data_IF_905539002330
#
_entry.id   IF_905539002330
#
_cell.length_a   1.000
_cell.length_b   1.000
_cell.length_c   1.000
_cell.angle_alpha   90.00
_cell.angle_beta   90.00
_cell.angle_gamma   90.00
#
_symmetry.space_group_name_H-M   'P 1'
#
loop_
_entity.id
_entity.type
_entity.pdbx_description
1 polymer ?
#
# COMPACT_ATOMS: atom_id res chain seq x y z
N UNK A 1 67.06 -33.14 -36.55
CA UNK A 1 66.48 -34.11 -35.47
C UNK A 1 65.72 -34.46 -36.20
N UNK A 2 65.50 -36.17 -35.64
CA UNK A 2 64.75 -37.29 -36.02
C UNK A 2 63.30 -37.77 -35.32
N UNK A 3 63.07 -36.91 -34.25
CA UNK A 3 61.97 -36.80 -33.43
C UNK A 3 61.71 -36.04 -32.68
N UNK A 4 60.84 -35.31 -31.81
CA UNK A 4 60.70 -34.07 -31.39
C UNK A 4 59.08 -34.41 -30.52
N UNK A 5 59.16 -33.81 -29.36
CA UNK A 5 57.51 -33.69 -28.53
C UNK A 5 58.06 -32.64 -27.60
N UNK A 6 56.67 -31.71 -27.79
CA UNK A 6 56.76 -30.46 -27.23
C UNK A 6 56.79 -31.30 -25.34
N UNK A 7 56.66 -30.45 -24.90
CA UNK A 7 57.11 -30.18 -22.86
C UNK A 7 55.32 -29.73 -22.82
N UNK A 8 54.82 -30.53 -22.33
CA UNK A 8 53.18 -30.61 -21.51
C UNK A 8 53.34 -29.83 -20.18
N UNK A 9 52.55 -29.24 -19.61
CA UNK A 9 51.96 -28.55 -18.04
C UNK A 9 52.78 -29.71 -17.07
N UNK A 10 52.74 -30.92 -17.01
CA UNK A 10 52.83 -32.56 -16.39
C UNK A 10 53.99 -33.37 -17.08
N UNK A 11 54.21 -33.50 -18.23
CA UNK A 11 55.06 -34.38 -18.93
C UNK A 11 56.33 -33.69 -19.76
N UNK A 12 57.57 -33.99 -19.52
CA UNK A 12 59.00 -33.66 -19.72
C UNK A 12 58.40 -33.83 -21.86
N UNK A 13 58.93 -32.54 -22.62
CA UNK A 13 59.09 -32.49 -23.77
C UNK A 13 60.71 -33.32 -24.16
N UNK A 14 60.86 -33.36 -25.28
CA UNK A 14 62.44 -34.16 -26.08
C UNK A 14 62.74 -33.31 -27.45
N UNK A 15 63.90 -33.16 -27.77
CA UNK A 15 64.31 -33.25 -28.93
C UNK A 15 65.20 -34.27 -29.57
N UNK A 16 64.97 -35.34 -30.23
CA UNK A 16 66.30 -36.59 -30.82
C UNK A 16 67.08 -35.75 -31.92
N UNK A 17 68.63 -35.89 -31.86
CA UNK A 17 68.85 -35.45 -32.72
C UNK A 17 69.64 -37.04 -33.61
N UNK A 18 70.49 -36.81 -35.08
CA UNK A 18 71.31 -37.86 -35.16
C UNK A 18 72.32 -37.12 -35.73
N UNK A 19 73.73 -37.34 -35.95
CA UNK A 19 74.48 -37.23 -35.98
C UNK A 19 74.36 -37.49 -37.86
N UNK A 20 74.93 -36.53 -38.58
CA UNK A 20 74.85 -36.91 -40.32
C UNK A 20 75.88 -38.07 -41.00
N UNK A 21 77.02 -37.89 -39.96
CA UNK A 21 78.53 -38.74 -40.33
C UNK A 21 78.85 -39.75 -39.69
N UNK A 22 78.12 -39.50 -38.53
CA UNK A 22 78.64 -41.43 -37.36
C UNK A 22 77.31 -42.15 -36.74
N UNK A 23 75.57 -41.72 -37.17
CA UNK A 23 74.93 -41.74 -36.87
C UNK A 23 74.86 -41.87 -35.54
N UNK A 24 75.50 -41.58 -34.51
CA UNK A 24 75.58 -41.24 -33.08
C UNK A 24 74.28 -40.66 -32.77
N UNK A 25 72.97 -40.91 -32.23
CA UNK A 25 71.71 -39.97 -31.66
C UNK A 25 72.03 -39.41 -29.93
N UNK A 26 71.55 -38.45 -29.97
CA UNK A 26 71.23 -37.43 -28.66
C UNK A 26 70.06 -36.94 -28.44
N UNK A 27 70.00 -36.86 -27.49
CA UNK A 27 68.40 -36.46 -26.92
C UNK A 27 68.07 -35.54 -25.89
N UNK A 28 68.27 -33.86 -26.41
CA UNK A 28 68.10 -33.20 -25.02
C UNK A 28 65.96 -33.54 -24.62
N UNK A 29 66.40 -33.04 -23.03
CA UNK A 29 64.84 -33.36 -22.31
C UNK A 29 64.87 -31.67 -22.45
N UNK A 30 63.49 -31.18 -22.69
CA UNK A 30 62.70 -29.72 -22.49
C UNK A 30 61.68 -30.06 -20.72
N UNK A 31 62.11 -29.81 -20.06
CA UNK A 31 61.02 -30.36 -18.32
C UNK A 31 59.63 -29.66 -18.47
N UNK A 32 58.97 -30.24 -18.00
CA UNK A 32 57.63 -30.00 -17.84
C UNK A 32 57.48 -28.73 -17.79
N UNK A 33 56.66 -27.94 -17.97
CA UNK A 33 56.13 -26.17 -18.24
C UNK A 33 55.75 -25.90 -16.60
N UNK A 34 54.88 -27.07 -16.04
CA UNK A 34 54.31 -26.71 -14.99
C UNK A 34 52.60 -25.82 -14.94
N UNK A 35 52.21 -25.92 -14.05
CA UNK A 35 50.86 -25.01 -14.15
C UNK A 35 51.28 -23.66 -13.98
N UNK A 36 50.28 -23.25 -15.22
CA UNK A 36 49.77 -21.58 -14.96
C UNK A 36 48.93 -21.44 -14.34
N UNK A 37 48.65 -20.60 -13.02
CA UNK A 37 47.90 -20.46 -12.29
C UNK A 37 46.69 -19.05 -12.81
N UNK A 38 45.47 -19.50 -13.08
CA UNK A 38 44.89 -18.21 -13.06
C UNK A 38 43.28 -18.47 -11.96
N UNK A 39 43.45 -17.39 -11.53
CA UNK A 39 41.59 -17.39 -10.66
C UNK A 39 40.66 -17.62 -11.14
N UNK A 40 39.72 -18.20 -10.79
CA UNK A 40 38.38 -18.11 -11.47
C UNK A 40 37.72 -17.51 -9.93
N UNK A 41 36.93 -16.09 -10.46
CA UNK A 41 36.50 -15.25 -9.30
C UNK A 41 35.64 -15.71 -8.40
N UNK A 42 34.82 -15.74 -6.81
CA UNK A 42 33.63 -15.86 -6.49
C UNK A 42 32.54 -15.57 -7.07
N UNK A 43 31.60 -15.63 -6.62
CA UNK A 43 30.32 -15.38 -7.13
C UNK A 43 29.18 -15.10 -5.44
N UNK A 44 28.79 -14.46 -5.34
CA UNK A 44 28.07 -14.00 -3.90
C UNK A 44 26.43 -14.69 -4.42
N UNK A 45 26.15 -15.27 -3.15
CA UNK A 45 24.88 -16.13 -3.29
C UNK A 45 23.99 -14.92 -3.03
N UNK A 46 22.59 -14.98 -3.47
CA UNK A 46 21.43 -14.35 -3.64
C UNK A 46 20.62 -14.90 -2.49
N UNK A 47 19.33 -14.22 -2.77
CA UNK A 47 18.19 -15.13 -1.77
C UNK A 47 18.15 -16.40 -2.78
N UNK A 48 18.07 -16.59 -4.13
CA UNK A 48 17.47 -17.19 -5.03
C UNK A 48 18.62 -18.19 -6.00
N UNK A 49 19.50 -17.33 -5.94
CA UNK A 49 20.69 -18.48 -6.89
C UNK A 49 22.03 -18.46 -5.60
N UNK A 50 22.16 -19.87 -6.15
CA UNK A 50 23.81 -20.45 -5.35
C UNK A 50 24.57 -19.22 -6.03
N UNK A 51 25.55 -19.80 -5.04
CA UNK A 51 27.16 -18.57 -5.01
C UNK A 51 27.93 -19.74 -5.70
N UNK A 52 29.26 -19.17 -5.56
CA UNK A 52 30.92 -19.69 -5.76
C UNK A 52 31.73 -19.53 -5.46
N UNK A 53 32.22 -20.56 -4.48
CA UNK A 53 33.60 -20.02 -4.09
C UNK A 53 34.84 -19.57 -5.05
N UNK A 54 35.84 -18.79 -4.33
CA UNK A 54 36.89 -18.57 -5.18
C UNK A 54 37.14 -19.46 -5.77
N UNK A 55 37.72 -20.40 -7.21
CA UNK A 55 38.45 -21.07 -7.40
C UNK A 55 39.69 -20.54 -8.13
N UNK A 56 40.56 -21.93 -8.83
CA UNK A 56 41.68 -22.08 -10.00
C UNK A 56 41.59 -22.61 -11.01
N UNK A 57 42.31 -22.33 -12.43
CA UNK A 57 42.93 -23.15 -13.19
C UNK A 57 43.67 -23.15 -13.92
N UNK A 58 44.40 -23.81 -14.29
CA UNK A 58 45.26 -23.39 -15.42
C UNK A 58 45.17 -23.26 -16.66
N UNK A 59 45.78 -21.62 -17.33
CA UNK A 59 45.46 -21.30 -18.22
C UNK A 59 45.77 -22.00 -19.65
N UNK A 60 46.88 -22.54 -19.30
CA UNK A 60 47.62 -23.96 -20.90
C UNK A 60 46.76 -24.76 -20.81
N UNK A 61 46.13 -25.94 -20.25
CA UNK A 61 45.89 -27.35 -19.84
C UNK A 61 44.13 -27.07 -19.92
N UNK A 62 44.00 -25.89 -19.11
CA UNK A 62 42.36 -26.18 -18.58
C UNK A 62 42.22 -27.04 -17.26
N UNK A 63 43.46 -27.64 -16.79
CA UNK A 63 43.51 -28.18 -15.46
C UNK A 63 43.08 -27.29 -14.24
N UNK A 64 41.75 -27.84 -13.44
CA UNK A 64 40.87 -27.43 -12.61
C UNK A 64 42.27 -27.80 -11.23
N UNK A 65 42.71 -26.32 -10.35
CA UNK A 65 44.13 -26.53 -9.65
C UNK A 65 43.38 -26.18 -7.84
N UNK A 66 42.38 -25.43 -7.99
CA UNK A 66 41.10 -25.30 -7.22
C UNK A 66 39.82 -25.29 -7.64
N UNK A 67 39.37 -26.18 -7.21
CA UNK A 67 37.77 -26.42 -7.22
C UNK A 67 37.25 -24.83 -6.61
N UNK A 68 35.72 -24.60 -7.36
CA UNK A 68 35.32 -23.54 -6.77
C UNK A 68 34.13 -24.87 -5.76
N UNK A 69 33.63 -24.27 -4.82
CA UNK A 69 32.94 -24.99 -3.53
C UNK A 69 31.61 -24.01 -4.33
N UNK A 70 30.16 -25.00 -4.06
CA UNK A 70 28.67 -24.39 -3.86
C UNK A 70 28.26 -23.61 -2.84
N UNK A 71 28.19 -22.08 -2.77
CA UNK A 71 27.88 -21.63 -1.64
C UNK A 71 25.96 -21.61 -1.93
N UNK A 72 25.36 -21.47 -1.06
CA UNK A 72 23.88 -22.62 -0.96
C UNK A 72 23.27 -20.83 -1.33
N UNK A 73 22.26 -20.85 -1.86
CA UNK A 73 21.43 -19.19 -1.92
C UNK A 73 20.70 -18.64 -0.77
N UNK A 74 20.96 -17.79 -0.07
CA UNK A 74 20.28 -17.56 1.23
C UNK A 74 18.82 -17.52 0.95
N UNK A 75 18.16 -17.82 2.65
CA UNK A 75 16.55 -17.86 2.71
C UNK A 75 16.29 -16.21 2.49
N UNK A 76 14.72 -16.17 1.91
CA UNK A 76 13.79 -15.20 2.35
C UNK A 76 13.91 -14.77 3.61
N UNK A 77 14.37 -13.73 4.15
CA UNK A 77 13.78 -13.39 5.50
C UNK A 77 12.75 -12.66 5.50
N UNK A 78 11.66 -12.82 5.99
CA UNK A 78 10.24 -12.12 5.85
C UNK A 78 10.49 -11.12 6.78
N UNK A 79 10.13 -9.60 5.96
CA UNK A 79 9.01 -8.67 6.36
C UNK A 79 7.58 -8.08 6.23
N UNK A 80 6.86 -7.95 7.59
CA UNK A 80 5.59 -7.71 7.56
C UNK A 80 4.76 -6.20 7.02
N UNK A 81 4.23 -6.54 6.03
CA UNK A 81 3.77 -5.04 5.59
C UNK A 81 2.50 -5.13 6.07
N UNK A 82 2.30 -4.22 7.00
CA UNK A 82 1.28 -4.15 7.70
C UNK A 82 -0.62 -3.99 6.77
N UNK A 83 -1.56 -4.66 7.18
CA UNK A 83 -2.78 -4.14 6.75
C UNK A 83 -3.59 -3.07 7.11
N UNK A 84 -4.00 -2.40 6.42
CA UNK A 84 -4.98 -0.99 6.67
C UNK A 84 -6.63 -1.70 6.34
N UNK A 85 -7.31 -1.23 7.54
CA UNK A 85 -9.02 -1.75 7.64
C UNK A 85 -9.41 -0.58 6.17
N UNK A 86 -10.38 -1.16 5.77
CA UNK A 86 -11.39 -0.38 5.16
C UNK A 86 -11.83 0.86 5.77
N UNK A 87 -12.48 1.66 5.15
CA UNK A 87 -13.59 2.83 5.32
C UNK A 87 -14.96 2.77 4.96
N UNK A 88 -16.06 3.67 5.18
CA UNK A 88 -16.92 3.88 4.70
C UNK A 88 -16.49 3.97 3.04
N UNK A 89 -15.71 4.69 2.49
CA UNK A 89 -15.03 5.23 1.17
C UNK A 89 -13.77 5.10 0.98
N UNK A 90 -12.91 4.24 1.74
CA UNK A 90 -11.59 4.06 1.16
C UNK A 90 -11.42 2.34 1.31
N UNK A 91 -10.96 1.32 0.32
CA UNK A 91 -10.51 0.58 0.61
C UNK A 91 -9.52 0.11 1.15
N UNK A 92 -9.45 -0.94 2.13
CA UNK A 92 -8.57 -1.62 3.22
C UNK A 92 -7.43 -2.16 2.20
N UNK A 93 -6.59 -3.12 3.09
CA UNK A 93 -5.50 -3.95 2.05
C UNK A 93 -5.38 -4.64 3.65
N UNK A 94 -5.09 -6.46 3.45
CA UNK A 94 -4.78 -7.13 3.79
C UNK A 94 -3.34 -7.23 4.38
N UNK A 95 -2.74 -7.49 5.72
CA UNK A 95 -1.62 -8.14 5.92
C UNK A 95 -0.66 -8.75 4.95
N UNK A 96 0.47 -8.49 4.02
CA UNK A 96 1.56 -8.89 3.17
C UNK A 96 2.60 -8.98 3.72
N UNK A 97 3.79 -9.53 3.11
CA UNK A 97 5.35 -9.64 3.40
C UNK A 97 5.80 -9.43 2.07
N UNK A 98 7.07 -8.83 2.41
CA UNK A 98 8.30 -8.93 1.56
C UNK A 98 9.36 -9.56 2.02
N UNK A 99 10.63 -9.60 1.32
CA UNK A 99 12.26 -10.21 1.88
C UNK A 99 12.74 -8.82 2.07
N UNK A 100 13.10 -8.85 3.42
CA UNK A 100 14.02 -7.80 3.87
C UNK A 100 15.45 -7.22 2.88
N UNK A 101 15.64 -8.52 2.40
CA UNK A 101 16.85 -8.35 1.53
C UNK A 101 16.75 -7.92 0.06
N UNK A 102 15.95 -8.74 -0.84
CA UNK A 102 16.14 -8.61 -1.79
C UNK A 102 14.79 -7.88 -2.33
N UNK A 103 13.64 -7.98 -2.00
CA UNK A 103 12.39 -7.00 -1.76
C UNK A 103 11.45 -7.78 -2.54
N UNK A 104 11.37 -9.49 -2.73
CA UNK A 104 10.52 -10.11 -3.23
C UNK A 104 9.40 -9.91 -2.34
N UNK A 105 7.97 -9.78 -2.66
CA UNK A 105 6.50 -10.50 -2.22
C UNK A 105 6.92 -11.50 -1.90
N UNK A 106 6.68 -12.32 -0.71
CA UNK A 106 6.64 -13.22 0.18
C UNK A 106 4.91 -13.72 0.08
N UNK A 107 4.02 -12.31 0.48
CA UNK A 107 2.90 -12.83 0.26
C UNK A 107 2.04 -11.02 0.26
N UNK A 108 1.40 -11.44 -1.01
CA UNK A 108 1.09 -10.10 -1.56
C UNK A 108 -0.07 -9.47 -0.70
N UNK A 109 -0.40 -8.32 -0.64
CA UNK A 109 -1.54 -7.77 0.10
C UNK A 109 -3.03 -7.64 -1.08
N UNK A 110 -3.98 -7.90 -0.40
CA UNK A 110 -5.19 -8.77 -0.96
C UNK A 110 -5.89 -7.00 -0.67
N UNK A 111 -6.95 -6.63 -1.75
CA UNK A 111 -7.49 -5.30 -1.51
C UNK A 111 -8.77 -5.85 -0.67
N UNK A 112 -9.36 -4.84 0.83
CA UNK A 112 -10.40 -5.13 1.09
C UNK A 112 -11.30 -4.28 0.59
N UNK A 113 -12.58 -4.38 0.02
CA UNK A 113 -13.39 -3.39 -0.53
C UNK A 113 -13.97 -2.81 0.48
N UNK A 114 -14.20 -1.45 0.41
CA UNK A 114 -15.22 -0.18 0.80
C UNK A 114 -15.96 -0.98 1.73
N UNK A 115 -16.57 -0.26 2.98
CA UNK A 115 -18.04 -0.68 4.25
C UNK A 115 -18.89 -0.07 3.62
N UNK A 116 -19.09 1.11 2.89
CA UNK A 116 -20.11 1.94 2.17
C UNK A 116 -20.69 2.49 3.27
N UNK A 117 -21.70 2.95 3.42
CA UNK A 117 -23.01 3.97 4.24
C UNK A 117 -23.84 3.16 4.39
N UNK A 118 -24.06 3.15 6.24
CA UNK A 118 -25.26 3.05 6.41
C UNK A 118 -25.70 4.00 7.42
N UNK A 119 -27.23 4.05 6.56
CA UNK A 119 -28.03 5.00 6.91
C UNK A 119 -28.87 4.96 8.51
N UNK A 120 -28.69 6.42 8.97
CA UNK A 120 -29.72 6.10 10.14
C UNK A 120 -30.66 7.57 9.86
N UNK A 121 -32.03 7.71 10.12
CA UNK A 121 -32.56 8.46 10.20
C UNK A 121 -32.29 9.59 11.31
N UNK A 122 -32.08 10.91 10.78
CA UNK A 122 -31.95 12.07 11.99
C UNK A 122 -33.73 13.20 11.67
N UNK A 123 -34.83 11.94 13.10
CA UNK A 123 -35.99 13.02 12.12
C UNK A 123 -36.33 14.23 12.18
N UNK A 124 -37.53 14.23 11.21
CA UNK A 124 -37.79 15.69 11.14
C UNK A 124 -38.61 16.85 12.49
N UNK A 125 -38.60 17.49 12.38
CA UNK A 125 -39.29 18.67 13.64
C UNK A 125 -40.60 19.23 12.52
N UNK A 126 -41.53 19.15 13.28
CA UNK A 126 -42.89 19.96 12.63
C UNK A 126 -42.61 21.24 12.85
N UNK A 127 -42.92 22.31 12.06
CA UNK A 127 -42.92 23.85 12.16
C UNK A 127 -44.37 23.73 13.27
N UNK A 128 -44.02 25.03 13.76
CA UNK A 128 -45.00 25.61 14.58
C UNK A 128 -45.26 27.40 13.96
N UNK A 129 -46.11 27.95 14.96
CA UNK A 129 -46.52 29.10 14.90
C UNK A 129 -45.58 29.88 14.39
N UNK A 130 -44.64 29.69 15.78
CA UNK A 130 -43.26 30.68 16.33
C UNK A 130 -42.08 30.31 15.79
N UNK A 131 -41.88 28.87 15.45
CA UNK A 131 -40.93 28.05 15.92
C UNK A 131 -40.69 27.34 14.06
N UNK A 132 -39.59 27.01 13.44
CA UNK A 132 -38.98 26.81 12.19
C UNK A 132 -39.36 25.28 12.39
N UNK A 133 -39.17 24.67 11.64
CA UNK A 133 -39.10 22.90 12.05
C UNK A 133 -37.82 22.56 10.76
N UNK A 134 -37.95 21.79 10.80
CA UNK A 134 -36.62 20.47 9.83
C UNK A 134 -37.72 19.32 9.16
N UNK A 135 -37.01 19.13 7.67
CA UNK A 135 -37.50 17.83 7.35
C UNK A 135 -36.54 16.99 7.92
N UNK A 136 -37.44 15.80 7.42
CA UNK A 136 -36.31 14.62 7.88
C UNK A 136 -34.82 14.46 6.71
N UNK A 137 -33.86 13.78 7.78
CA UNK A 137 -32.29 13.84 6.70
C UNK A 137 -32.30 12.50 7.50
N UNK A 138 -30.88 11.75 7.15
CA UNK A 138 -30.05 10.85 7.41
C UNK A 138 -28.91 11.12 7.34
N UNK A 139 -27.99 10.12 8.08
CA UNK A 139 -26.15 10.04 8.34
C UNK A 139 -25.77 8.85 8.55
N UNK A 140 -24.81 8.67 8.23
CA UNK A 140 -24.09 7.35 8.45
C UNK A 140 -23.70 6.77 9.75
N UNK A 141 -24.22 5.77 10.52
CA UNK A 141 -23.93 5.26 11.52
C UNK A 141 -22.54 5.32 11.70
N UNK A 142 -21.57 4.91 10.88
CA UNK A 142 -20.04 4.52 11.44
C UNK A 142 -19.38 5.75 11.23
N UNK A 143 -19.42 6.60 10.09
CA UNK A 143 -18.35 7.95 9.87
C UNK A 143 -19.14 9.40 10.02
N UNK A 144 -20.42 9.51 10.57
CA UNK A 144 -21.37 10.37 10.53
C UNK A 144 -21.87 11.47 9.36
N UNK A 145 -20.76 10.76 8.05
CA UNK A 145 -21.27 11.57 6.77
C UNK A 145 -22.87 11.85 6.25
N UNK A 146 -23.34 13.19 6.33
CA UNK A 146 -24.51 13.40 6.21
C UNK A 146 -25.12 12.31 4.58
N UNK A 147 -25.96 12.30 4.38
CA UNK A 147 -26.29 11.10 3.50
C UNK A 147 -27.40 12.05 2.95
N UNK A 148 -28.69 12.19 3.75
CA UNK A 148 -29.42 13.53 3.36
C UNK A 148 -29.68 14.48 4.52
N UNK A 149 -29.48 15.74 4.15
CA UNK A 149 -29.12 16.65 4.97
C UNK A 149 -31.04 17.10 5.28
N UNK A 150 -30.91 17.83 5.86
CA UNK A 150 -32.57 18.28 6.76
C UNK A 150 -32.22 19.75 5.97
N UNK A 151 -33.74 20.26 5.43
CA UNK A 151 -34.01 21.43 5.70
C UNK A 151 -35.11 22.06 5.98
N UNK A 152 -34.92 23.10 6.38
CA UNK A 152 -35.71 24.15 7.14
C UNK A 152 -37.15 24.23 6.95
N UNK A 153 -38.29 24.28 7.45
CA UNK A 153 -39.57 24.77 7.28
C UNK A 153 -39.60 25.81 8.04
N UNK A 154 -39.78 26.97 7.93
CA UNK A 154 -40.17 28.02 7.96
C UNK A 154 -41.54 28.27 8.98
N UNK A 155 -41.54 29.09 10.00
CA UNK A 155 -42.47 29.45 10.96
C UNK A 155 -43.82 29.70 10.01
N UNK A 156 -44.80 28.87 10.59
CA UNK A 156 -45.97 28.71 9.67
C UNK A 156 -47.10 30.30 10.12
N UNK A 157 -46.03 30.82 11.08
CA UNK A 157 -47.02 32.16 11.34
C UNK A 157 -48.22 31.69 12.16
N UNK A 158 -49.04 32.79 12.40
CA UNK A 158 -50.41 32.75 12.81
C UNK A 158 -51.40 32.88 12.27
N UNK A 159 -52.69 32.12 12.23
CA UNK A 159 -53.74 32.35 11.81
C UNK A 159 -54.75 33.22 12.79
N UNK A 160 -54.87 34.52 13.05
CA UNK A 160 -55.79 34.79 13.98
C UNK A 160 -57.17 34.87 13.44
N UNK A 161 -58.04 34.21 14.78
CA UNK A 161 -59.14 34.75 14.81
C UNK A 161 -59.79 36.50 14.43
N UNK A 162 -61.33 36.87 14.09
CA UNK A 162 -61.24 38.03 13.91
C UNK A 162 -61.42 38.44 15.72
N UNK A 163 -61.37 39.74 15.37
CA UNK A 163 -61.46 40.97 16.76
C UNK A 163 -62.70 40.31 17.95
N UNK A 164 -62.85 40.14 19.01
CA UNK A 164 -63.73 40.42 19.64
C UNK A 164 -63.76 41.44 20.80
N UNK A 165 -64.67 41.79 20.74
CA UNK A 165 -64.36 43.00 21.72
C UNK A 165 -64.69 42.47 23.19
N UNK A 166 -63.64 42.40 24.26
CA UNK A 166 -63.64 41.81 25.74
C UNK A 166 -64.12 43.11 26.42
N UNK A 167 -64.05 44.53 26.45
CA UNK A 167 -64.41 45.26 26.94
C UNK A 167 -64.75 46.63 25.93
N UNK A 168 -65.73 46.93 26.27
CA UNK A 168 -66.69 48.25 26.13
C UNK A 168 -66.07 49.59 25.88
N UNK A 169 -65.70 50.49 25.21
CA UNK A 169 -65.34 52.00 25.61
C UNK A 169 -66.74 52.60 26.87
N UNK A 170 -65.66 53.70 27.39
CA UNK A 170 -66.48 54.08 28.41
C UNK A 170 -66.16 55.55 28.49
N UNK A 171 -66.61 56.28 28.83
CA UNK A 171 -66.31 58.24 29.13
C UNK A 171 -64.65 58.21 29.80
N UNK A 172 -64.45 56.86 30.46
CA UNK A 172 -62.88 56.99 31.30
C UNK A 172 -62.34 56.00 30.60
N UNK A 173 -62.56 54.66 29.40
CA UNK A 173 -61.79 53.98 29.71
C UNK A 173 -62.29 53.85 28.20
N UNK A 174 -61.18 53.53 27.34
CA UNK A 174 -60.99 52.85 25.31
C UNK A 174 -61.43 51.45 25.59
N UNK A 175 -62.28 50.90 24.69
CA UNK A 175 -62.30 49.55 24.38
C UNK A 175 -61.08 49.03 24.38
N UNK A 176 -61.11 47.52 24.57
CA UNK A 176 -60.44 46.63 24.66
C UNK A 176 -61.14 45.61 23.45
N UNK A 177 -60.09 45.04 22.64
CA UNK A 177 -60.54 43.58 21.59
C UNK A 177 -59.12 42.58 22.23
N UNK A 178 -59.68 41.34 21.96
CA UNK A 178 -59.13 40.39 21.60
C UNK A 178 -59.23 39.13 20.61
N UNK A 179 -58.06 39.10 20.05
CA UNK A 179 -57.81 37.63 18.80
C UNK A 179 -57.24 36.86 19.18
N UNK A 180 -57.22 35.60 19.03
CA UNK A 180 -56.55 33.97 19.02
C UNK A 180 -56.24 33.48 17.84
N UNK A 181 -55.17 32.93 18.07
CA UNK A 181 -54.97 32.18 16.89
C UNK A 181 -55.68 30.76 16.95
N UNK A 182 -56.03 30.47 15.72
CA UNK A 182 -56.64 29.08 15.63
C UNK A 182 -55.77 27.80 15.54
N UNK A 183 -54.64 27.69 15.71
CA UNK A 183 -53.74 26.80 15.80
C UNK A 183 -53.50 26.99 16.81
N UNK A 184 -52.30 27.46 17.39
CA UNK A 184 -51.93 27.90 18.58
C UNK A 184 -52.42 28.26 19.69
N UNK A 185 -53.19 28.83 19.71
CA UNK A 185 -54.53 29.06 20.70
C UNK A 185 -53.48 30.64 21.01
N UNK A 186 -52.45 31.29 20.85
CA UNK A 186 -51.95 32.36 21.58
C UNK A 186 -52.75 33.47 20.81
N UNK A 187 -52.89 34.68 22.16
CA UNK A 187 -53.82 35.64 22.19
C UNK A 187 -53.22 36.78 21.77
N UNK A 188 -53.79 38.03 21.51
CA UNK A 188 -53.11 38.79 21.44
C UNK A 188 -54.26 40.15 21.65
N UNK A 189 -53.99 41.37 22.05
CA UNK A 189 -55.30 42.09 22.67
C UNK A 189 -54.17 43.84 22.36
N UNK A 190 -55.63 44.45 21.64
CA UNK A 190 -55.52 45.74 21.15
C UNK A 190 -56.23 46.89 22.01
N UNK A 191 -55.96 48.03 21.97
CA UNK A 191 -56.86 49.45 22.35
C UNK A 191 -57.43 49.65 20.94
N UNK A 192 -58.77 50.18 21.24
CA UNK A 192 -59.81 50.62 20.67
C UNK A 192 -60.02 51.48 21.15
N UNK A 193 -60.16 53.08 20.11
CA UNK A 193 -61.19 54.18 20.06
C UNK A 193 -61.15 54.41 21.48
N UNK A 194 -61.00 55.73 22.07
CA UNK A 194 -61.70 57.00 22.72
C UNK A 194 -62.85 57.36 22.11
#
# INVERSE_FOLDING_TARGET
VIDHKDATCTEDGYTTYECNVCSSTWKDTLPAAGHTEVADAAVEATCETAGKTEGSHCTTCGKVLKAQETIPAKDHTAVTDAGVGATCEATGKTEGSHCATCGKVLKAQETIPVKGHTAVTDAGVKATCETAGKTEGSHCATCGKVLKAQTTIAATGHIWSAWKTTSKATVFAAAKQQRSCTICKKTETRTVGK
#
